data_IF_020586040881
#
_entry.id   IF_020586040881
#
_cell.length_a   1.000
_cell.length_b   1.000
_cell.length_c   1.000
_cell.angle_alpha   90.00
_cell.angle_beta   90.00
_cell.angle_gamma   90.00
#
_symmetry.space_group_name_H-M   'P 1'
#
loop_
_entity.id
_entity.type
_entity.pdbx_description
1 polymer ?
#
# COMPACT_ATOMS: atom_id res chain seq x y z
N UNK A 1 7.07 11.95 -10.60
CA UNK A 1 6.60 11.10 -9.57
C UNK A 1 5.05 11.29 -9.61
N UNK A 2 5.07 9.68 -9.20
CA UNK A 2 3.22 9.71 -8.94
C UNK A 2 2.89 10.83 -7.62
N UNK A 3 2.18 11.26 -7.84
CA UNK A 3 1.92 12.21 -6.26
C UNK A 3 0.88 11.05 -5.36
N UNK A 4 1.35 9.75 -5.10
CA UNK A 4 0.91 8.65 -4.58
C UNK A 4 0.83 9.20 -2.70
N UNK A 5 -0.39 9.35 -2.42
CA UNK A 5 -0.13 10.00 -0.94
C UNK A 5 -1.36 9.69 -0.40
N UNK A 6 -0.93 8.96 1.44
CA UNK A 6 -1.82 8.39 2.19
C UNK A 6 -2.67 9.62 3.15
N UNK A 7 -3.55 9.81 2.94
CA UNK A 7 -4.20 10.44 4.66
C UNK A 7 -3.77 10.24 5.74
N UNK A 8 -3.82 8.75 5.97
CA UNK A 8 -3.40 8.25 7.09
C UNK A 8 -2.72 7.23 6.66
N UNK A 9 -1.73 7.03 7.40
CA UNK A 9 -0.39 5.87 7.27
C UNK A 9 -1.08 4.61 8.02
N UNK A 10 -1.82 4.50 9.50
CA UNK A 10 -1.82 4.10 10.81
C UNK A 10 -0.30 3.61 10.85
N UNK A 11 0.46 4.14 11.47
CA UNK A 11 1.80 3.56 11.37
C UNK A 11 2.38 5.17 12.24
N UNK A 12 3.74 4.46 12.58
CA UNK A 12 4.78 5.95 12.93
C UNK A 12 5.19 6.25 11.26
N UNK A 13 5.01 5.74 10.45
CA UNK A 13 6.10 6.10 9.12
C UNK A 13 4.67 7.30 8.62
N UNK A 14 5.87 8.28 8.11
CA UNK A 14 5.44 9.14 6.76
C UNK A 14 4.89 8.68 5.49
N UNK A 15 4.32 8.63 4.36
CA UNK A 15 3.67 8.33 3.11
C UNK A 15 4.69 7.81 2.84
N UNK A 16 6.00 9.15 2.68
CA UNK A 16 7.43 9.01 1.86
C UNK A 16 8.03 7.42 2.69
N UNK A 17 7.96 7.39 3.94
CA UNK A 17 8.87 6.48 4.40
C UNK A 17 7.86 4.86 4.21
N UNK A 18 6.80 4.93 4.29
CA UNK A 18 6.30 3.71 4.01
C UNK A 18 6.34 3.32 2.67
N UNK A 19 5.90 4.38 1.49
CA UNK A 19 6.24 4.03 -0.12
C UNK A 19 8.13 3.18 -0.24
N UNK A 20 8.83 3.67 0.56
CA UNK A 20 10.16 3.40 0.63
C UNK A 20 10.56 2.03 0.59
N UNK A 21 9.80 1.75 2.42
CA UNK A 21 10.19 0.77 2.77
C UNK A 21 9.18 -0.84 1.52
N UNK A 22 7.83 -0.29 1.26
CA UNK A 22 7.24 -1.38 0.32
C UNK A 22 8.12 -1.71 -0.66
N UNK A 23 8.65 -0.72 -1.40
CA UNK A 23 9.90 -0.78 -2.99
C UNK A 23 10.67 -1.46 -2.79
N UNK A 24 11.65 -1.27 -1.56
CA UNK A 24 12.72 -1.89 -0.93
C UNK A 24 12.94 -3.18 -1.23
N UNK A 25 11.29 -3.81 -0.70
CA UNK A 25 11.59 -5.56 -0.59
C UNK A 25 10.67 -5.83 -2.01
N UNK A 26 10.43 -5.34 -3.30
CA UNK A 26 10.07 -5.84 -4.17
C UNK A 26 10.25 -5.39 -5.75
N UNK A 27 10.10 -5.60 -6.82
CA UNK A 27 10.63 -5.17 -8.04
C UNK A 27 9.81 -4.46 -8.55
N UNK A 28 9.63 -3.59 -9.07
CA UNK A 28 8.73 -2.53 -9.74
C UNK A 28 7.67 -2.79 -9.89
N UNK A 29 7.57 -4.41 -10.94
CA UNK A 29 6.01 -4.95 -11.17
C UNK A 29 5.50 -5.11 -10.31
N UNK A 30 5.76 -5.63 -9.74
CA UNK A 30 4.78 -5.79 -7.59
C UNK A 30 4.71 -4.63 -6.87
N UNK A 31 5.20 -3.74 -7.36
CA UNK A 31 5.13 -1.82 -6.30
C UNK A 31 4.37 -1.67 -7.13
N UNK A 32 4.07 -1.57 -8.34
CA UNK A 32 2.87 -1.15 -9.28
C UNK A 32 1.61 -1.78 -9.13
N UNK A 33 1.99 -3.06 -8.72
CA UNK A 33 0.76 -3.91 -8.35
C UNK A 33 0.23 -3.57 -7.09
N UNK A 34 1.02 -3.60 -5.92
CA UNK A 34 0.26 -2.59 -5.11
C UNK A 34 0.06 -1.70 -4.86
N UNK A 35 0.32 -0.10 -5.28
CA UNK A 35 -0.15 0.92 -5.76
C UNK A 35 -1.98 0.62 -6.64
N UNK A 36 -2.11 -0.50 -7.94
CA UNK A 36 -3.38 -0.14 -8.28
C UNK A 36 -4.01 -0.66 -7.83
N UNK A 37 -3.88 -2.09 -6.59
CA UNK A 37 -4.75 -2.69 -5.50
C UNK A 37 -5.03 -1.69 -4.09
N UNK A 38 -3.87 -1.22 -4.20
CA UNK A 38 -4.18 0.40 -2.72
C UNK A 38 -5.64 1.18 -3.25
N UNK A 39 -5.62 1.48 -4.70
CA UNK A 39 -6.98 2.45 -5.17
C UNK A 39 -7.83 1.34 -5.58
N UNK A 40 -7.34 0.26 -5.97
CA UNK A 40 -9.01 -0.60 -5.90
C UNK A 40 -9.86 -1.09 -4.54
N UNK A 41 -9.66 -1.27 -3.41
CA UNK A 41 -9.66 -1.20 -2.25
C UNK A 41 -10.61 -0.01 -1.44
N UNK A 42 -9.52 0.81 -1.88
CA UNK A 42 -10.45 2.35 -1.67
C UNK A 42 -11.12 2.62 -2.04
N UNK A 43 -11.74 1.95 -3.65
CA UNK A 43 -13.03 2.41 -4.16
C UNK A 43 -13.73 1.18 -3.61
N UNK A 44 -13.47 -0.06 -3.34
CA UNK A 44 -14.26 -1.35 -3.27
C UNK A 44 -14.74 -0.68 -1.74
N UNK A 45 -13.63 0.08 -0.37
CA UNK A 45 -14.31 0.14 0.64
C UNK A 45 -15.91 1.31 0.37
N UNK A 46 -15.30 2.09 -0.43
CA UNK A 46 -16.33 3.03 -0.83
C UNK A 46 -17.52 2.72 -0.91
N UNK A 47 -17.78 2.04 -2.25
CA UNK A 47 -18.65 0.94 -3.10
C UNK A 47 -19.11 0.22 -1.63
N UNK A 48 -18.79 -0.26 -1.01
CA UNK A 48 -19.49 -1.29 0.27
C UNK A 48 -19.70 -0.74 1.40
N UNK A 49 -19.67 0.91 2.04
CA UNK A 49 -19.96 1.53 2.64
C UNK A 49 -19.34 1.47 4.00
N UNK A 50 -17.70 0.99 3.71
CA UNK A 50 -16.92 0.32 4.94
C UNK A 50 -16.37 1.72 5.32
N UNK A 51 -16.43 1.84 7.04
CA UNK A 51 -16.42 2.99 7.66
C UNK A 51 -14.86 3.65 7.48
N UNK A 52 -14.00 3.01 7.00
CA UNK A 52 -12.95 3.69 7.27
C UNK A 52 -11.82 3.13 6.03
N UNK A 53 -12.16 3.86 4.27
CA UNK A 53 -11.83 4.00 3.54
C UNK A 53 -9.80 4.10 3.31
N UNK A 54 -9.66 4.77 4.35
CA UNK A 54 -8.08 4.63 3.93
C UNK A 54 -7.66 3.96 4.65
N UNK A 55 -7.87 3.10 5.80
CA UNK A 55 -7.60 1.90 5.99
C UNK A 55 -7.09 0.72 5.14
N UNK A 56 -8.34 0.40 4.36
CA UNK A 56 -8.34 -0.10 3.14
C UNK A 56 -7.46 0.27 2.03
N UNK A 57 -7.48 1.34 1.94
CA UNK A 57 -6.12 1.85 0.99
C UNK A 57 -4.66 1.75 1.96
N UNK A 58 -4.87 1.62 2.54
CA UNK A 58 -3.23 1.26 3.25
C UNK A 58 -2.97 -0.46 3.35
N UNK A 59 -4.27 -0.76 3.95
CA UNK A 59 -4.25 -2.44 3.63
C UNK A 59 -3.69 -2.97 2.19
N UNK A 60 -4.59 -2.33 0.99
CA UNK A 60 -4.03 -2.72 -0.21
C UNK A 60 -2.81 -2.59 -0.76
N UNK A 61 -2.02 -1.30 -0.17
CA UNK A 61 -0.83 -1.16 -0.52
C UNK A 61 -0.04 -2.22 -0.03
N UNK A 62 0.34 -2.50 1.49
CA UNK A 62 1.33 -3.80 2.11
C UNK A 62 0.79 -4.53 2.29
N UNK A 63 -0.13 -5.11 1.53
CA UNK A 63 -0.86 -6.84 1.39
C UNK A 63 0.38 -7.46 0.95
N UNK A 64 1.22 -7.16 0.19
CA UNK A 64 2.11 -7.51 -0.35
C UNK A 64 3.50 -7.84 -0.34
N UNK A 65 3.85 -6.64 0.87
CA UNK A 65 4.89 -6.39 1.51
C UNK A 65 6.10 -7.48 1.55
N UNK A 66 5.68 -8.38 2.01
CA UNK A 66 6.33 -9.90 2.29
C UNK A 66 6.78 -10.94 0.67
N UNK A 67 5.99 -10.71 -0.01
CA UNK A 67 5.95 -11.43 -1.39
C UNK A 67 7.50 -11.67 -2.14
N UNK A 68 8.11 -11.39 -1.33
CA UNK A 68 9.24 -10.99 -2.30
C UNK A 68 10.75 -10.74 -1.78
N UNK A 69 10.75 -11.47 -0.33
CA UNK A 69 11.39 -11.00 0.59
C UNK A 69 12.18 -12.61 0.57
N UNK A 70 13.75 -12.66 0.93
CA UNK A 70 13.91 -13.48 1.03
C UNK A 70 13.72 -14.53 1.90
N UNK A 71 13.81 -15.91 2.04
CA UNK A 71 13.46 -16.26 3.82
C UNK A 71 14.77 -16.15 4.36
N UNK A 72 15.83 -16.04 3.88
CA UNK A 72 17.50 -15.81 4.19
C UNK A 72 17.66 -14.36 5.10
N UNK A 73 16.93 -13.41 5.22
CA UNK A 73 17.22 -12.31 5.55
C UNK A 73 16.62 -12.07 6.53
#
# INVERSE_FOLDING_TARGET
>A
MNNFKFEKTFSIFTTEQLVEKVKSNMDERRFQHCIRVSEECKKLAKLNGYYDIYKAQVAGFIHDYAKQISVDR
#
